data_IF_988526548754
#
_entry.id   IF_988526548754
#
_cell.length_a   1.000
_cell.length_b   1.000
_cell.length_c   1.000
_cell.angle_alpha   90.00
_cell.angle_beta   90.00
_cell.angle_gamma   90.00
#
_symmetry.space_group_name_H-M   'P 1'
#
loop_
_entity.id
_entity.type
_entity.pdbx_description
1 polymer ?
#
# COMPACT_ATOMS: atom_id res chain seq x y z
N UNK A 1 -32.08 17.59 -7.28
CA UNK A 1 -31.13 19.45 -7.49
C UNK A 1 -31.56 19.49 -5.74
N UNK A 2 -30.18 20.20 -5.15
CA UNK A 2 -29.57 20.82 -3.86
C UNK A 2 -29.95 22.37 -4.20
N UNK A 3 -30.90 22.98 -2.71
CA UNK A 3 -31.07 24.60 -2.77
C UNK A 3 -30.00 25.03 -2.65
N UNK A 4 -29.50 26.16 -3.49
CA UNK A 4 -28.00 26.83 -3.92
C UNK A 4 -27.47 27.67 -2.98
N UNK A 5 -27.78 27.89 -1.95
CA UNK A 5 -27.38 28.01 -0.76
C UNK A 5 -26.56 26.87 -0.30
N UNK A 6 -27.68 25.87 0.23
CA UNK A 6 -26.83 24.58 0.44
C UNK A 6 -25.87 23.76 -0.32
N UNK A 7 -25.99 23.78 -1.74
CA UNK A 7 -24.81 23.52 -2.79
C UNK A 7 -23.65 23.71 -2.79
N UNK A 8 -23.03 25.16 -1.81
CA UNK A 8 -21.84 25.82 -1.69
C UNK A 8 -21.69 25.23 -0.32
N UNK A 9 -22.12 24.90 0.46
CA UNK A 9 -22.00 23.97 1.91
C UNK A 9 -21.31 22.70 1.15
N UNK A 10 -22.01 22.21 0.52
CA UNK A 10 -21.80 20.49 0.43
C UNK A 10 -20.70 20.32 -0.40
N UNK A 11 -20.38 21.10 -1.42
CA UNK A 11 -18.96 21.44 -2.27
C UNK A 11 -18.17 21.69 -1.53
N UNK A 12 -18.33 22.70 -0.47
CA UNK A 12 -16.83 23.05 -0.03
C UNK A 12 -16.37 21.75 1.27
N UNK A 13 -17.88 21.15 1.92
CA UNK A 13 -17.29 20.15 2.36
C UNK A 13 -15.99 19.30 1.72
N UNK A 14 -16.91 18.33 0.65
CA UNK A 14 -16.29 17.67 -0.31
C UNK A 14 -14.72 18.03 -0.44
N UNK A 15 -14.63 19.54 -0.86
CA UNK A 15 -13.27 20.34 -1.18
C UNK A 15 -12.41 20.23 0.52
N UNK A 16 -13.04 20.18 1.37
CA UNK A 16 -12.31 20.06 2.64
C UNK A 16 -11.59 19.12 2.97
N UNK A 17 -12.95 18.01 2.97
CA UNK A 17 -12.64 16.36 3.26
C UNK A 17 -11.95 15.56 2.25
N UNK A 18 -11.58 16.14 1.16
CA UNK A 18 -10.81 15.64 0.07
C UNK A 18 -9.21 16.14 0.36
N UNK A 19 -8.99 17.76 0.58
CA UNK A 19 -7.82 18.23 0.81
C UNK A 19 -7.07 17.66 2.09
N UNK A 20 -7.54 17.57 3.28
CA UNK A 20 -6.71 17.14 4.69
C UNK A 20 -5.94 15.78 4.49
N UNK A 21 -6.88 14.41 4.23
CA UNK A 21 -6.39 13.29 3.78
C UNK A 21 -5.25 13.30 2.95
N UNK A 22 -5.03 14.28 2.16
CA UNK A 22 -4.31 14.33 0.73
C UNK A 22 -3.14 15.33 1.19
N UNK A 23 -3.10 16.49 2.27
CA UNK A 23 -1.89 16.70 2.96
C UNK A 23 -1.34 16.18 3.83
N UNK A 24 -1.75 15.35 4.88
CA UNK A 24 -1.73 14.07 5.87
C UNK A 24 -0.70 12.87 4.80
N UNK A 25 -1.16 12.29 3.76
CA UNK A 25 -0.47 11.50 3.14
C UNK A 25 0.82 12.28 2.75
N UNK A 26 0.71 13.25 2.21
CA UNK A 26 2.09 14.03 1.56
C UNK A 26 3.47 14.50 2.42
N UNK A 27 2.85 14.18 3.27
CA UNK A 27 3.45 14.73 4.73
C UNK A 27 4.16 13.14 5.30
N UNK A 28 3.85 12.57 5.15
CA UNK A 28 3.42 11.30 5.81
C UNK A 28 4.37 10.38 4.58
N UNK A 29 4.38 10.61 3.80
CA UNK A 29 5.58 9.77 2.46
C UNK A 29 6.43 10.81 2.30
N UNK A 30 6.93 11.82 2.43
CA UNK A 30 8.27 12.73 2.74
C UNK A 30 8.80 12.38 3.78
N UNK A 31 8.04 12.17 4.72
CA UNK A 31 8.97 11.74 6.28
C UNK A 31 9.44 10.70 6.27
N UNK A 32 9.02 9.56 5.41
CA UNK A 32 8.91 8.25 5.48
C UNK A 32 10.16 8.41 4.89
N UNK A 33 10.23 9.02 3.27
CA UNK A 33 11.22 8.52 2.11
C UNK A 33 12.79 9.60 2.84
N UNK A 34 12.52 10.51 3.62
CA UNK A 34 13.77 11.26 4.44
C UNK A 34 14.35 10.19 5.68
N UNK A 35 13.26 9.79 7.06
CA UNK A 35 13.93 8.92 7.44
C UNK A 35 14.50 7.48 7.35
N UNK A 36 13.51 6.96 6.47
CA UNK A 36 13.88 5.62 6.10
C UNK A 36 14.36 5.15 5.03
N UNK A 37 14.64 5.91 3.89
CA UNK A 37 15.32 5.58 2.91
C UNK A 37 16.86 6.80 2.63
N UNK A 38 16.62 7.98 2.99
CA UNK A 38 17.55 9.15 2.72
C UNK A 38 18.66 9.06 4.45
N UNK A 39 18.07 9.15 5.40
CA UNK A 39 19.21 9.26 6.57
C UNK A 39 20.03 7.87 6.76
N UNK A 40 19.36 6.97 6.42
CA UNK A 40 20.72 5.70 6.62
C UNK A 40 21.85 6.02 5.41
N UNK A 41 21.20 6.79 4.43
CA UNK A 41 22.56 6.72 3.39
C UNK A 41 23.42 7.98 3.32
N UNK A 42 22.61 9.18 4.22
CA UNK A 42 23.18 10.40 4.54
C UNK A 42 22.46 11.05 6.00
N UNK A 43 23.40 10.90 7.16
CA UNK A 43 23.42 11.21 8.02
C UNK A 43 22.85 13.02 7.98
N UNK A 44 21.73 13.58 8.43
CA UNK A 44 21.22 14.82 8.45
C UNK A 44 21.26 15.09 9.34
N UNK A 45 21.25 16.72 9.76
CA UNK A 45 20.76 17.31 11.15
C UNK A 45 19.30 17.30 11.14
N UNK A 46 19.26 16.99 12.48
CA UNK A 46 17.35 17.64 12.62
C UNK A 46 17.02 18.40 11.90
N UNK A 47 17.41 20.07 11.42
CA UNK A 47 16.90 21.04 11.01
C UNK A 47 17.16 20.46 8.81
N UNK A 48 18.18 19.77 8.97
CA UNK A 48 17.96 19.63 7.36
C UNK A 48 17.23 18.55 7.13
N UNK A 49 16.63 17.39 8.17
CA UNK A 49 15.55 16.45 7.51
C UNK A 49 15.07 17.14 7.60
N UNK A 50 14.01 17.62 8.33
CA UNK A 50 12.99 19.25 8.37
C UNK A 50 12.68 19.78 7.18
N UNK A 51 14.29 20.17 6.73
CA UNK A 51 13.42 20.87 5.80
C UNK A 51 13.75 19.55 4.41
N UNK A 52 14.81 18.70 4.03
CA UNK A 52 14.37 17.68 3.12
C UNK A 52 13.09 17.10 3.11
N UNK A 53 12.21 17.06 4.33
CA UNK A 53 11.23 16.27 3.97
C UNK A 53 9.90 17.38 3.77
N UNK A 54 9.96 18.85 4.32
CA UNK A 54 9.21 19.82 3.36
C UNK A 54 9.53 19.98 1.51
N UNK A 55 11.01 19.95 1.82
CA UNK A 55 10.80 19.88 0.07
C UNK A 55 10.46 18.59 -0.75
N UNK A 56 10.98 17.26 -0.67
CA UNK A 56 10.31 16.28 -1.00
C UNK A 56 8.38 16.61 -0.66
N UNK A 57 7.77 16.87 -0.03
CA UNK A 57 6.43 16.74 0.11
C UNK A 57 6.10 17.96 -0.81
N UNK A 58 6.85 18.97 -1.39
CA UNK A 58 6.30 19.81 -2.19
C UNK A 58 6.74 19.57 -3.54
N UNK A 59 7.80 18.41 -3.81
CA UNK A 59 7.70 17.93 -4.82
C UNK A 59 6.82 16.68 -5.48
N UNK A 60 6.71 16.05 -4.11
CA UNK A 60 5.51 14.66 -4.72
C UNK A 60 3.97 15.61 -4.44
N UNK A 61 3.71 16.81 -4.23
CA UNK A 61 2.21 17.22 -4.78
C UNK A 61 2.79 17.49 -6.57
N UNK A 62 3.76 18.31 -6.90
CA UNK A 62 4.08 18.39 -8.58
C UNK A 62 3.75 17.53 -9.11
N UNK A 63 4.44 16.22 -8.62
CA UNK A 63 4.30 14.80 -9.32
C UNK A 63 2.53 14.41 -9.09
N UNK A 64 1.82 14.87 -8.45
CA UNK A 64 0.95 14.13 -8.09
C UNK A 64 -0.06 15.10 -8.93
N UNK A 65 -0.03 16.15 -8.67
CA UNK A 65 -0.97 17.29 -10.02
C UNK A 65 -0.37 17.03 -11.59
N UNK A 66 0.78 16.71 -11.46
CA UNK A 66 0.91 15.94 -13.20
C UNK A 66 -0.04 15.07 -13.44
N UNK A 67 0.47 13.71 -12.46
CA UNK A 67 -0.36 12.47 -12.68
C UNK A 67 -1.28 12.72 -12.88
N UNK A 68 -2.16 13.23 -11.95
CA UNK A 68 -3.71 13.70 -12.21
C UNK A 68 -4.06 14.36 -13.69
N UNK A 69 -3.32 15.08 -14.51
CA UNK A 69 -3.27 15.36 -15.76
C UNK A 69 -3.29 14.31 -16.60
N UNK A 70 -2.78 13.35 -16.26
CA UNK A 70 -1.78 12.31 -17.39
C UNK A 70 -2.66 10.83 -17.11
N UNK A 71 -3.42 10.55 -16.06
CA UNK A 71 -3.88 9.58 -16.02
C UNK A 71 -5.75 10.03 -15.71
N UNK A 72 -6.72 9.17 -16.69
CA UNK A 72 -8.21 9.50 -16.50
C UNK A 72 -9.12 9.09 -15.37
N UNK A 73 -9.55 9.95 -14.99
CA UNK A 73 -10.63 10.14 -12.95
C UNK A 73 -11.07 8.58 -12.93
N UNK A 74 -11.19 8.31 -13.94
CA UNK A 74 -11.75 6.47 -14.10
C UNK A 74 -11.01 5.66 -13.59
N UNK A 75 -9.74 5.90 -13.56
CA UNK A 75 -9.03 5.08 -12.96
C UNK A 75 -8.15 5.39 -11.45
N UNK A 76 -9.33 6.04 -10.67
CA UNK A 76 -9.00 6.37 -9.17
C UNK A 76 -9.13 5.31 -8.39
N UNK A 77 -10.67 4.76 -8.41
CA UNK A 77 -11.13 4.03 -7.51
C UNK A 77 -9.91 2.18 -8.13
N UNK A 78 -9.65 2.47 -9.06
CA UNK A 78 -8.91 0.70 -9.39
C UNK A 78 -7.15 1.43 -9.05
N UNK A 79 -6.49 2.16 -8.81
CA UNK A 79 -5.40 2.57 -8.87
C UNK A 79 -5.13 2.86 -7.25
N UNK A 80 -6.31 2.89 -6.48
CA UNK A 80 -6.68 2.89 -4.93
C UNK A 80 -6.58 1.23 -4.14
N UNK A 81 -7.50 0.42 -4.95
CA UNK A 81 -7.79 -0.74 -5.19
C UNK A 81 -6.03 -1.97 -5.24
N UNK A 82 -5.91 -1.32 -6.30
CA UNK A 82 -4.22 -1.53 -6.67
C UNK A 82 -2.94 -1.39 -5.27
N UNK A 83 -3.24 -0.19 -5.06
CA UNK A 83 -2.46 0.63 -3.57
C UNK A 83 -2.83 -0.61 -2.69
N UNK A 84 -4.12 -0.71 -2.39
CA UNK A 84 -4.44 -1.61 -1.48
C UNK A 84 -4.11 -3.22 -1.42
N UNK A 85 -4.21 -3.52 -2.41
CA UNK A 85 -3.38 -5.47 -3.12
C UNK A 85 -1.74 -5.21 -2.49
N UNK A 86 -1.31 -4.18 -2.68
CA UNK A 86 0.39 -4.25 -2.25
C UNK A 86 0.55 -3.74 -0.90
N UNK A 87 0.00 -2.50 -0.52
CA UNK A 87 -0.60 -2.30 1.46
C UNK A 87 -0.87 -3.69 2.22
N UNK A 88 -1.77 -4.34 1.69
CA UNK A 88 -2.69 -5.84 2.12
C UNK A 88 -1.69 -6.65 2.46
N UNK A 89 -0.57 -6.49 1.87
CA UNK A 89 0.63 -8.04 1.72
C UNK A 89 1.57 -7.48 2.65
N UNK A 90 1.74 -6.35 3.09
CA UNK A 90 2.61 -6.02 4.23
C UNK A 90 2.15 -6.00 5.83
N UNK A 91 0.96 -6.02 5.82
CA UNK A 91 0.28 -6.43 7.31
C UNK A 91 0.79 -7.47 7.67
N UNK A 92 0.78 -8.88 7.18
CA UNK A 92 1.30 -10.05 8.07
C UNK A 92 2.42 -9.53 8.33
N UNK A 93 3.86 -9.35 7.69
CA UNK A 93 4.85 -8.97 8.13
C UNK A 93 4.85 -8.18 9.60
N UNK A 94 4.03 -6.84 9.57
CA UNK A 94 4.03 -5.75 10.21
C UNK A 94 3.21 -6.36 11.69
N UNK A 95 2.09 -7.07 11.33
CA UNK A 95 0.88 -7.40 12.97
C UNK A 95 1.95 -9.00 12.89
N UNK A 96 2.18 -9.19 12.29
CA UNK A 96 2.39 -10.87 12.97
C UNK A 96 4.21 -10.97 13.93
N UNK A 97 4.28 -10.01 12.97
CA UNK A 97 6.01 -9.85 13.59
C UNK A 97 6.03 -9.07 14.65
N UNK A 98 4.80 -7.79 15.17
CA UNK A 98 4.83 -7.27 16.38
C UNK A 98 3.84 -8.02 17.27
N UNK A 99 2.82 -8.72 16.93
CA UNK A 99 2.17 -9.36 18.06
C UNK A 99 2.40 -10.85 18.46
N UNK A 100 3.15 -11.51 17.76
CA UNK A 100 3.42 -12.52 17.93
C UNK A 100 4.86 -13.13 17.77
N UNK A 101 5.81 -13.77 18.49
CA UNK A 101 7.03 -14.34 18.53
C UNK A 101 7.36 -15.95 18.10
N UNK A 102 6.24 -16.43 18.04
CA UNK A 102 6.17 -17.37 17.34
C UNK A 102 6.41 -17.58 15.88
N UNK A 103 6.41 -16.31 15.43
CA UNK A 103 6.07 -16.52 13.62
C UNK A 103 7.91 -16.66 13.09
N UNK A 104 8.03 -17.13 12.64
CA UNK A 104 9.88 -17.56 12.18
C UNK A 104 10.36 -15.88 10.69
N UNK A 105 11.19 -15.25 10.95
CA UNK A 105 11.63 -14.36 10.47
C UNK A 105 11.52 -14.63 8.71
N UNK A 106 12.17 -15.14 8.15
CA UNK A 106 12.42 -16.06 6.92
C UNK A 106 10.86 -15.83 6.20
N UNK A 107 10.48 -17.11 6.94
CA UNK A 107 8.77 -17.10 6.41
C UNK A 107 7.99 -15.86 6.38
N UNK A 108 7.60 -14.98 7.51
CA UNK A 108 7.10 -13.69 7.30
C UNK A 108 8.29 -12.81 5.55
N UNK A 109 9.13 -13.19 5.59
CA UNK A 109 9.59 -12.42 4.06
C UNK A 109 9.20 -13.45 3.30
N UNK A 110 9.80 -14.56 3.25
CA UNK A 110 8.89 -15.20 2.03
C UNK A 110 7.16 -15.16 1.55
N UNK A 111 6.04 -14.95 2.70
CA UNK A 111 5.32 -15.02 2.71
C UNK A 111 4.80 -13.58 2.14
N UNK A 112 5.37 -12.39 2.72
CA UNK A 112 5.34 -10.91 1.77
C UNK A 112 5.52 -11.21 0.53
N UNK A 113 6.53 -11.34 -0.05
CA UNK A 113 7.23 -11.60 -1.20
C UNK A 113 6.45 -12.66 -2.35
N UNK A 114 6.25 -13.82 -1.84
CA UNK A 114 4.77 -14.58 -2.74
C UNK A 114 3.53 -14.08 -2.33
N UNK A 115 3.17 -13.39 -1.73
CA UNK A 115 1.84 -12.45 -2.02
C UNK A 115 2.03 -11.58 -2.56
N UNK A 116 3.14 -10.65 -2.67
CA UNK A 116 3.45 -9.51 -3.79
C UNK A 116 2.97 -10.03 -5.25
N UNK A 117 3.97 -10.83 -5.07
CA UNK A 117 4.23 -11.21 -6.56
C UNK A 117 3.17 -12.34 -6.93
N UNK A 118 2.56 -12.72 -6.48
CA UNK A 118 1.12 -13.23 -6.80
C UNK A 118 -0.17 -12.06 -7.08
N UNK A 119 0.16 -11.31 -5.60
CA UNK A 119 -1.20 -10.17 -6.02
C UNK A 119 -0.66 -9.04 -7.61
N UNK A 120 0.72 -8.69 -7.83
CA UNK A 120 1.10 -8.32 -8.96
C UNK A 120 0.76 -8.90 -9.92
N UNK A 121 1.00 -10.60 -10.27
CA UNK A 121 0.63 -11.45 -11.48
C UNK A 121 -0.94 -11.84 -11.72
N UNK A 122 -1.41 -12.00 -10.40
CA UNK A 122 -3.19 -12.22 -10.69
C UNK A 122 -3.79 -10.61 -11.57
N UNK A 123 -3.43 -9.42 -10.79
CA UNK A 123 -3.63 -8.22 -11.21
C UNK A 123 -3.53 -8.32 -12.66
N UNK A 124 -2.35 -7.94 -13.31
CA UNK A 124 -1.79 -8.31 -14.67
C UNK A 124 -2.29 -9.10 -15.51
N UNK A 125 -2.52 -10.21 -14.93
CA UNK A 125 -3.72 -11.48 -15.38
C UNK A 125 -4.85 -11.03 -16.16
N UNK A 126 -5.42 -11.01 -14.75
CA UNK A 126 -6.88 -9.99 -14.84
C UNK A 126 -7.23 -8.88 -15.79
N UNK A 127 -6.20 -8.19 -16.07
CA UNK A 127 -6.02 -6.93 -16.93
C UNK A 127 -4.93 -7.25 -18.67
N UNK A 128 -5.04 -8.47 -18.63
CA UNK A 128 -4.32 -8.91 -20.03
C UNK A 128 -3.29 -8.18 -19.95
N UNK A 129 -2.10 -7.84 -19.18
CA UNK A 129 -1.04 -7.19 -19.70
C UNK A 129 -1.08 -5.31 -20.12
N UNK A 130 -2.46 -5.08 -19.86
CA UNK A 130 -3.43 -4.16 -20.18
C UNK A 130 -3.24 -2.87 -19.11
N UNK A 131 -4.39 -1.66 -19.33
CA UNK A 131 -4.49 -0.78 -18.52
C UNK A 131 -5.68 -1.74 -17.48
N UNK A 132 -5.09 -1.14 -16.10
CA UNK A 132 -5.69 -1.43 -14.83
C UNK A 132 -7.29 -0.91 -14.38
N UNK A 133 -8.09 -2.25 -15.03
CA UNK A 133 -9.37 -2.05 -15.34
C UNK A 133 -10.51 -2.55 -14.14
N UNK A 134 -9.32 -4.20 -13.78
CA UNK A 134 -10.22 -4.77 -13.15
C UNK A 134 -9.28 -5.19 -11.96
N UNK A 135 -9.74 -5.02 -10.51
CA UNK A 135 -9.21 -5.71 -9.17
C UNK A 135 -9.68 -7.14 -8.95
N UNK A 136 -10.72 -7.36 -9.40
CA UNK A 136 -10.91 -9.16 -9.02
C UNK A 136 -10.17 -9.93 -10.07
N UNK A 137 -10.28 -10.99 -9.15
CA UNK A 137 -9.97 -12.28 -10.42
C UNK A 137 -11.72 -13.64 -10.00
N UNK A 138 -11.58 -14.16 -11.51
CA UNK A 138 -12.68 -15.22 -10.90
C UNK A 138 -12.21 -16.48 -10.48
N UNK A 139 -12.57 -16.95 -9.08
CA UNK A 139 -12.29 -18.16 -8.38
C UNK A 139 -13.36 -18.92 -8.04
N UNK A 140 -13.25 -20.23 -8.35
CA UNK A 140 -14.81 -21.26 -8.85
C UNK A 140 -15.99 -20.53 -9.07
N UNK A 141 -15.82 -19.60 -10.50
CA UNK A 141 -16.83 -18.88 -11.09
C UNK A 141 -17.34 -17.47 -10.45
N UNK A 142 -16.53 -17.36 -8.98
CA UNK A 142 -16.83 -15.88 -8.24
C UNK A 142 -15.69 -14.69 -8.04
N UNK A 143 -16.05 -13.51 -8.50
CA UNK A 143 -15.78 -12.30 -8.81
C UNK A 143 -15.10 -12.36 -7.00
N UNK A 144 -13.40 -12.44 -6.83
CA UNK A 144 -12.81 -12.35 -5.93
C UNK A 144 -11.89 -11.09 -5.56
N UNK A 145 -11.65 -10.13 -4.79
CA UNK A 145 -10.84 -9.33 -4.86
C UNK A 145 -9.28 -9.85 -4.60
N UNK A 146 -8.53 -9.15 -5.75
CA UNK A 146 -7.24 -10.00 -5.59
C UNK A 146 -6.41 -10.36 -4.29
N UNK A 147 -6.99 -8.63 -3.99
CA UNK A 147 -5.65 -8.87 -2.77
C UNK A 147 -6.27 -9.62 -1.75
N UNK A 148 -7.25 -10.00 -1.37
CA UNK A 148 -7.91 -11.36 -0.50
C UNK A 148 -7.06 -12.55 -0.79
N UNK A 149 -7.08 -12.58 -2.19
CA UNK A 149 -6.60 -14.10 -2.57
C UNK A 149 -5.02 -14.08 -2.45
N UNK A 150 -4.58 -12.77 -2.91
CA UNK A 150 -2.85 -12.68 -2.19
C UNK A 150 -2.58 -13.04 -0.71
N UNK A 151 -3.40 -12.30 -0.12
CA UNK A 151 -2.94 -12.65 1.55
C UNK A 151 -3.15 -13.81 1.73
N UNK A 152 -4.13 -14.60 1.45
CA UNK A 152 -4.24 -15.96 1.88
C UNK A 152 -3.19 -16.84 1.53
N UNK A 153 -2.30 -16.63 0.03
CA UNK A 153 -1.30 -17.29 -0.38
C UNK A 153 -0.31 -17.07 0.81
N UNK A 154 -0.20 -15.33 0.80
CA UNK A 154 1.02 -14.85 1.93
C UNK A 154 0.90 -15.63 3.13
N UNK A 155 -0.40 -15.81 3.63
CA UNK A 155 -0.39 -16.30 5.54
C UNK A 155 -0.08 -18.30 4.76
N UNK A 156 -0.22 -18.58 3.88
CA UNK A 156 -0.52 -19.90 3.65
C UNK A 156 1.33 -19.92 3.68
N UNK A 157 1.82 -19.36 3.13
CA UNK A 157 3.49 -19.58 3.01
C UNK A 157 3.88 -19.60 4.24
N UNK A 158 3.88 -18.07 5.01
CA UNK A 158 4.11 -17.78 6.45
C UNK A 158 3.46 -19.13 7.39
N UNK A 159 2.49 -19.47 7.47
CA UNK A 159 2.41 -21.02 8.18
C UNK A 159 3.19 -21.73 7.92
N UNK A 160 2.97 -22.58 6.49
CA UNK A 160 3.67 -23.40 6.05
C UNK A 160 5.28 -23.52 6.48
N UNK A 161 5.83 -22.13 6.01
CA UNK A 161 7.15 -21.85 6.57
C UNK A 161 7.87 -21.61 7.92
N UNK A 162 6.70 -21.36 8.85
CA UNK A 162 7.02 -21.27 10.25
C UNK A 162 7.07 -23.04 10.96
N UNK A 163 5.59 -23.70 10.08
CA UNK A 163 5.87 -24.99 10.31
C UNK A 163 6.87 -25.95 10.21
N UNK A 164 7.76 -25.94 8.86
CA UNK A 164 8.99 -26.55 8.70
C UNK A 164 9.70 -25.89 9.49
N UNK A 165 10.01 -24.21 9.77
CA UNK A 165 11.00 -23.87 10.41
C UNK A 165 11.06 -24.68 11.94
N UNK A 166 10.04 -24.42 12.49
CA UNK A 166 9.61 -25.35 14.11
C UNK A 166 10.15 -27.10 13.84
N UNK A 167 9.63 -27.79 12.65
CA UNK A 167 10.18 -29.20 12.37
C UNK A 167 11.47 -29.37 12.31
N UNK A 168 12.71 -27.96 11.82
CA UNK A 168 13.67 -28.07 11.47
C UNK A 168 14.73 -27.80 13.10
N UNK A 169 13.83 -27.73 14.11
CA UNK A 169 14.48 -27.00 15.16
C UNK A 169 14.72 -25.60 15.43
N UNK A 170 14.49 -24.83 14.71
CA UNK A 170 13.86 -23.33 14.84
C UNK A 170 13.07 -23.65 16.32
N UNK A 171 13.76 -22.48 17.49
CA UNK A 171 12.87 -22.17 18.15
C UNK A 171 12.61 -20.49 18.57
N UNK A 172 11.37 -20.28 18.76
CA UNK A 172 10.78 -18.89 18.72
C UNK A 172 11.76 -18.22 20.09
N UNK A 173 12.49 -16.99 19.61
CA UNK A 173 13.30 -16.37 20.96
C UNK A 173 12.91 -15.38 21.73
#
# INVERSE_FOLDING_TARGET
MLPSWFAGLVLLGIFVGGMVPAAIMAIAQANLLVRNVIEPFHRLSEKGETKAAQWAAVVFKFLALGFVFATPLTYAIQLQLTGGIIILQTLPPVFLGLLTRKIERYSLIAGWAAGMLSGIMLLLYANHFGPLVSSTYPIFGYQVYIGMTSLAINLAVVGLGTAVAYAVGWRPR
#
